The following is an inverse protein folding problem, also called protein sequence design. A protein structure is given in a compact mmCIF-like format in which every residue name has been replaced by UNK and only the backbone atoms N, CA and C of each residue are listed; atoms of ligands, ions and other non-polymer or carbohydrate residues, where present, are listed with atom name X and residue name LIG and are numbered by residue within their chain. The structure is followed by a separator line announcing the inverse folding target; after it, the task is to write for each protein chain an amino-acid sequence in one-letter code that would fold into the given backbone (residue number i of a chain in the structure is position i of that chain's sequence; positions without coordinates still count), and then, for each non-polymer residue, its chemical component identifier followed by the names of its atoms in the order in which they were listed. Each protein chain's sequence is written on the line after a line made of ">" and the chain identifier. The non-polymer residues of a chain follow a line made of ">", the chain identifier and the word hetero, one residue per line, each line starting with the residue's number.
data_IF_744073746159
#
_entry.id   IF_744073746159
#
_cell.length_a   1.000
_cell.length_b   1.000
_cell.length_c   1.000
_cell.angle_alpha   90.00
_cell.angle_beta   90.00
_cell.angle_gamma   90.00
#
_symmetry.space_group_name_H-M   'P 1'
#
loop_
_entity.id
_entity.type
_entity.pdbx_description
1 polymer ?
#
# COMPACT_ATOMS: atom_id res chain seq x y z
N UNK A 1 11.22 -13.02 21.39
CA UNK A 1 11.22 -11.70 21.88
C UNK A 1 10.02 -10.97 21.43
N UNK A 2 9.29 -9.41 22.41
CA UNK A 2 8.41 -8.61 22.04
C UNK A 2 9.08 -7.92 20.86
N UNK A 3 8.15 -8.12 19.70
CA UNK A 3 8.81 -6.73 18.66
C UNK A 3 8.37 -5.15 19.34
N UNK A 4 9.60 -4.41 19.25
CA UNK A 4 9.69 -2.77 19.92
C UNK A 4 8.42 -2.36 19.23
N UNK A 5 7.76 -1.39 19.93
CA UNK A 5 6.74 -0.67 19.71
C UNK A 5 7.36 0.72 18.70
N UNK A 6 6.44 1.21 17.98
CA UNK A 6 6.86 2.38 17.01
C UNK A 6 6.32 3.50 18.25
N UNK A 7 7.47 4.77 18.00
CA UNK A 7 7.42 6.01 18.80
C UNK A 7 6.98 7.00 17.92
N UNK A 8 6.78 7.00 16.26
CA UNK A 8 5.97 8.07 15.45
C UNK A 8 5.84 6.87 14.51
N UNK A 9 4.52 7.71 13.83
CA UNK A 9 4.16 6.92 12.30
C UNK A 9 3.80 8.05 11.49
N UNK A 10 3.83 7.89 10.18
CA UNK A 10 3.38 8.51 9.33
C UNK A 10 2.63 7.77 8.16
N UNK A 11 1.13 8.34 7.82
CA UNK A 11 1.02 7.15 6.35
C UNK A 11 0.12 7.89 5.82
N UNK A 12 0.52 7.16 4.49
CA UNK A 12 0.30 7.77 3.23
C UNK A 12 -1.29 7.28 2.45
N UNK A 13 -1.93 7.53 2.04
CA UNK A 13 -3.36 7.30 1.70
C UNK A 13 -3.95 7.67 1.05
N UNK A 14 -4.19 7.44 -0.65
CA UNK A 14 -4.85 8.33 -1.09
C UNK A 14 -6.55 8.16 -0.50
N UNK A 15 -7.18 7.42 -0.03
CA UNK A 15 -8.77 7.38 0.43
C UNK A 15 -8.72 8.24 1.69
N UNK A 16 -10.04 9.19 1.26
CA UNK A 16 -9.69 9.88 2.92
C UNK A 16 -10.66 9.29 4.27
N UNK A 17 -11.73 8.54 3.82
CA UNK A 17 -12.35 7.59 4.75
C UNK A 17 -11.65 6.20 5.29
N UNK A 18 -10.40 5.63 4.57
CA UNK A 18 -9.29 5.27 5.44
C UNK A 18 -8.55 5.97 6.27
N UNK A 19 -8.19 7.06 6.06
CA UNK A 19 -7.57 8.29 7.14
C UNK A 19 -8.19 8.71 7.92
N UNK A 20 -9.17 8.62 7.68
CA UNK A 20 -10.38 9.12 9.12
C UNK A 20 -10.80 8.04 9.67
N UNK A 21 -10.65 6.59 9.29
CA UNK A 21 -10.64 5.59 10.41
C UNK A 21 -9.38 5.54 10.66
N UNK A 22 -7.77 5.45 10.52
CA UNK A 22 -6.89 5.41 10.93
C UNK A 22 -6.59 6.67 12.00
N UNK A 23 -7.00 8.22 11.68
CA UNK A 23 -7.15 9.20 12.49
C UNK A 23 -8.11 8.65 13.89
N UNK A 24 -9.32 8.55 13.72
CA UNK A 24 -10.13 7.59 15.07
C UNK A 24 -9.80 6.94 16.18
N UNK A 25 -8.64 5.87 15.33
CA UNK A 25 -8.67 4.88 16.53
C UNK A 25 -6.80 5.06 16.76
N UNK A 26 -6.37 5.81 15.92
CA UNK A 26 -4.61 6.04 16.14
C UNK A 26 -4.46 7.79 16.21
N UNK A 27 -4.65 8.21 16.70
CA UNK A 27 -4.93 9.29 16.45
C UNK A 27 -3.46 10.06 16.07
N UNK A 28 -2.48 9.47 16.98
CA UNK A 28 -1.02 10.00 17.06
C UNK A 28 0.05 10.08 15.68
N UNK A 29 -0.87 9.22 14.72
CA UNK A 29 -0.38 8.77 13.19
C UNK A 29 -0.64 9.75 12.65
N UNK A 30 0.41 10.35 11.68
CA UNK A 30 0.68 12.01 11.07
C UNK A 30 -0.04 11.30 9.89
N UNK A 31 -1.28 12.03 9.04
CA UNK A 31 -1.78 11.31 7.88
C UNK A 31 -1.31 12.44 6.41
N UNK A 32 -0.73 11.48 5.65
CA UNK A 32 -0.87 12.35 4.16
C UNK A 32 -2.30 12.13 3.26
N UNK A 33 -2.78 13.12 3.18
CA UNK A 33 -3.83 12.66 1.82
C UNK A 33 -2.73 12.74 0.63
N UNK A 34 -2.77 11.63 0.10
CA UNK A 34 -2.05 11.82 -1.79
C UNK A 34 -2.92 11.73 -2.57
N UNK A 35 -2.84 12.83 -3.32
CA UNK A 35 -4.47 13.12 -4.87
C UNK A 35 -4.70 12.08 -5.06
N UNK A 36 -6.08 12.03 -5.96
CA UNK A 36 -6.48 11.35 -6.75
C UNK A 36 -7.70 11.96 -7.38
N UNK A 37 -8.12 11.30 -8.43
CA UNK A 37 -9.27 11.79 -9.13
C UNK A 37 -10.63 10.65 -9.27
N UNK A 38 -11.81 11.28 -9.03
CA UNK A 38 -12.82 10.74 -9.05
C UNK A 38 -13.75 11.15 -10.37
N UNK A 39 -14.53 10.42 -10.68
CA UNK A 39 -15.00 9.08 -10.24
C UNK A 39 -13.84 8.05 -11.46
N UNK A 40 -13.15 6.96 -10.84
CA UNK A 40 -12.36 6.26 -11.85
C UNK A 40 -12.97 5.06 -12.66
N UNK A 41 -12.43 4.63 -13.92
CA UNK A 41 -12.77 4.11 -14.53
C UNK A 41 -11.76 3.27 -15.40
N UNK A 42 -11.98 1.91 -15.47
CA UNK A 42 -10.80 0.94 -16.60
C UNK A 42 -9.95 1.64 -18.00
N UNK A 43 -9.08 1.72 -18.07
CA UNK A 43 -7.86 2.51 -18.57
C UNK A 43 -7.85 1.24 -19.84
N UNK A 44 -7.93 2.25 -21.18
CA UNK A 44 -7.45 1.51 -22.57
C UNK A 44 -6.22 1.83 -22.52
N UNK A 45 -5.60 0.71 -23.18
CA UNK A 45 -4.23 0.30 -23.49
C UNK A 45 -3.57 1.30 -24.97
N UNK A 46 -4.64 1.38 -25.66
CA UNK A 46 -4.97 2.28 -26.53
C UNK A 46 -5.65 3.50 -27.10
N UNK A 47 -5.63 4.09 -25.86
CA UNK A 47 -6.84 5.42 -26.24
C UNK A 47 -6.37 5.96 -24.44
N UNK A 48 -6.66 7.60 -24.30
CA UNK A 48 -6.01 8.36 -23.36
C UNK A 48 -5.16 8.51 -22.46
N UNK A 49 -4.74 9.19 -21.51
CA UNK A 49 -3.60 9.43 -20.89
C UNK A 49 -3.11 8.23 -20.47
N UNK A 50 -3.34 7.06 -20.30
CA UNK A 50 -2.57 5.56 -20.11
C UNK A 50 -1.94 5.30 -21.57
N UNK A 51 -2.39 5.65 -22.99
CA UNK A 51 -1.44 4.82 -23.71
C UNK A 51 -0.47 6.41 -24.15
N UNK A 52 -0.94 7.64 -23.92
CA UNK A 52 0.53 8.36 -23.31
C UNK A 52 1.58 8.06 -22.80
N UNK A 53 1.25 7.48 -21.74
CA UNK A 53 2.57 6.70 -20.59
C UNK A 53 2.99 5.67 -21.36
N UNK A 54 2.01 4.75 -22.01
CA UNK A 54 2.75 3.45 -22.78
C UNK A 54 3.83 3.62 -24.00
N UNK A 55 3.34 4.95 -24.32
CA UNK A 55 4.43 5.15 -25.82
C UNK A 55 5.69 5.84 -24.85
N UNK A 56 5.61 6.47 -23.58
CA UNK A 56 7.16 6.46 -23.08
C UNK A 56 7.78 5.52 -22.54
N UNK A 57 7.00 4.10 -22.83
CA UNK A 57 7.34 2.75 -21.75
C UNK A 57 7.90 1.85 -23.12
N UNK A 58 8.74 2.79 -24.09
CA UNK A 58 9.74 1.86 -25.28
C UNK A 58 10.49 1.01 -24.43
N UNK A 59 9.96 -0.60 -25.30
CA UNK A 59 10.28 -1.56 -25.22
C UNK A 59 9.94 -2.43 -23.63
N UNK A 60 9.34 -1.82 -22.67
CA UNK A 60 9.36 -2.22 -21.66
C UNK A 60 8.33 -3.97 -21.97
N UNK A 61 9.02 -4.64 -21.62
CA UNK A 61 8.20 -6.36 -21.43
C UNK A 61 6.60 -6.76 -21.10
N UNK A 62 6.72 -5.99 -19.97
CA UNK A 62 5.14 -5.85 -19.67
C UNK A 62 3.82 -5.28 -20.32
N UNK A 63 4.65 -4.52 -20.98
CA UNK A 63 3.68 -3.27 -21.96
C UNK A 63 3.08 -4.17 -23.14
N UNK A 64 4.59 -5.33 -23.48
CA UNK A 64 4.22 -6.13 -24.41
C UNK A 64 3.48 -6.88 -24.38
N UNK A 65 3.40 -7.74 -22.94
CA UNK A 65 2.59 -8.40 -22.50
C UNK A 65 1.14 -8.11 -22.66
N UNK A 66 1.28 -7.23 -21.82
CA UNK A 66 -0.03 -6.62 -21.60
C UNK A 66 -0.89 -6.00 -23.43
N UNK A 67 -0.77 -5.20 -24.16
CA UNK A 67 -1.03 -5.69 -25.19
C UNK A 67 -1.13 -6.53 -25.91
N UNK A 68 -0.57 -8.12 -25.47
CA UNK A 68 -1.63 -9.36 -26.60
C UNK A 68 -2.34 -10.06 -25.71
N UNK A 69 -2.45 -9.40 -24.41
CA UNK A 69 -3.39 -10.11 -23.48
C UNK A 69 -4.68 -9.66 -23.11
N UNK A 70 -4.69 -8.33 -23.27
CA UNK A 70 -6.10 -7.51 -23.08
C UNK A 70 -5.59 -6.31 -23.61
N UNK A 71 -7.04 -6.03 -23.69
CA UNK A 71 -7.03 -4.53 -24.27
C UNK A 71 -7.29 -2.98 -23.00
N UNK A 72 -7.49 -3.50 -21.60
CA UNK A 72 -7.89 -3.07 -20.41
C UNK A 72 -7.18 -3.16 -19.26
N UNK A 73 -7.03 -2.15 -18.29
CA UNK A 73 -6.57 -3.09 -16.88
C UNK A 73 -6.94 -2.24 -16.01
N UNK A 74 -6.89 -1.85 -14.54
CA UNK A 74 -7.31 -1.06 -13.93
C UNK A 74 -7.08 0.50 -13.94
N UNK A 75 -8.06 1.08 -13.24
CA UNK A 75 -7.92 2.57 -13.82
C UNK A 75 -6.63 3.32 -13.36
N UNK A 76 -6.21 3.59 -14.56
CA UNK A 76 -5.27 4.51 -14.38
C UNK A 76 -5.32 6.04 -14.01
N UNK A 77 -4.75 6.76 -13.06
CA UNK A 77 -4.67 7.84 -12.78
C UNK A 77 -3.83 9.26 -12.45
N UNK A 78 -3.58 9.92 -13.86
CA UNK A 78 -2.09 10.60 -14.07
C UNK A 78 -1.59 11.34 -13.16
N UNK A 79 -3.34 11.98 -12.38
CA UNK A 79 -2.92 13.18 -10.91
C UNK A 79 -2.78 12.30 -10.07
N UNK A 80 -2.64 10.97 -9.69
CA UNK A 80 -2.36 10.12 -8.69
C UNK A 80 -1.47 9.64 -8.16
N UNK A 81 -1.47 8.93 -7.37
CA UNK A 81 0.57 8.57 -6.07
C UNK A 81 0.73 9.77 -5.77
N UNK A 82 2.23 9.35 -5.00
CA UNK A 82 2.99 9.38 -4.41
C UNK A 82 3.89 11.22 -5.11
N UNK A 83 3.89 12.03 -5.01
CA UNK A 83 4.14 13.39 -5.72
C UNK A 83 5.64 14.05 -4.70
N UNK A 84 6.22 14.43 -5.70
CA UNK A 84 7.10 15.30 -4.15
C UNK A 84 7.11 15.99 -3.25
N UNK A 85 6.07 16.80 -3.41
CA UNK A 85 5.11 17.67 -2.41
C UNK A 85 4.74 16.86 -1.32
N UNK A 86 4.37 15.40 -1.30
CA UNK A 86 4.52 14.28 -0.58
C UNK A 86 5.79 13.57 -0.11
N UNK A 87 6.12 13.77 -0.35
CA UNK A 87 7.69 13.34 -0.38
C UNK A 87 8.57 14.69 0.97
N UNK A 88 7.89 15.84 0.96
CA UNK A 88 8.70 16.84 1.45
C UNK A 88 7.31 16.56 2.67
N UNK A 89 6.28 15.97 2.88
CA UNK A 89 5.77 16.29 3.68
C UNK A 89 6.36 15.33 4.98
N UNK A 90 6.82 14.29 4.32
CA UNK A 90 7.77 13.10 5.18
C UNK A 90 8.68 14.01 5.26
N UNK A 91 9.77 14.12 4.64
CA UNK A 91 11.13 14.81 5.17
C UNK A 91 10.91 15.91 6.40
N UNK A 92 9.84 16.60 6.71
CA UNK A 92 9.56 17.44 7.49
C UNK A 92 8.81 16.91 8.62
N UNK A 93 8.16 15.76 8.75
CA UNK A 93 8.24 14.54 9.86
C UNK A 93 8.98 14.20 10.22
N UNK A 94 9.86 13.88 9.25
CA UNK A 94 11.33 13.10 9.76
C UNK A 94 12.09 14.05 10.56
N UNK A 95 12.13 15.02 10.16
CA UNK A 95 13.35 15.93 11.39
C UNK A 95 12.56 16.04 12.84
N UNK A 96 11.83 15.74 12.78
CA UNK A 96 10.73 16.33 14.32
C UNK A 96 10.42 14.47 15.13
N UNK A 97 9.75 13.50 14.30
CA UNK A 97 9.99 12.25 14.75
C UNK A 97 11.33 11.74 15.31
N UNK A 98 11.14 11.41 16.33
CA UNK A 98 12.56 10.22 17.25
C UNK A 98 11.81 9.16 17.44
N UNK A 99 12.87 8.21 18.10
CA UNK A 99 12.60 6.61 18.27
C UNK A 99 12.50 5.82 17.20
N UNK A 100 11.73 4.84 17.33
CA UNK A 100 11.63 3.53 16.59
C UNK A 100 10.13 4.40 15.62
N UNK A 101 10.72 4.49 14.27
CA UNK A 101 10.23 5.05 13.41
C UNK A 101 9.25 3.98 12.48
N UNK A 102 8.07 4.19 12.05
CA UNK A 102 7.30 3.90 10.71
C UNK A 102 7.19 4.70 9.25
N UNK A 103 7.04 4.68 8.61
CA UNK A 103 6.40 5.16 6.89
C UNK A 103 5.56 4.28 6.69
N UNK A 104 3.84 4.09 6.61
CA UNK A 104 3.35 3.23 6.43
C UNK A 104 2.52 4.26 4.40
N UNK A 105 2.61 2.90 3.75
CA UNK A 105 1.95 3.54 2.46
C UNK A 105 1.29 2.43 1.92
N UNK A 106 0.10 2.72 1.20
CA UNK A 106 -1.05 2.51 0.71
C UNK A 106 -0.78 2.14 -0.63
N UNK A 107 -0.94 1.05 -1.50
CA UNK A 107 -0.16 0.92 -2.32
C UNK A 107 -1.28 1.13 -3.59
N UNK A 108 -2.73 0.81 -3.95
CA UNK A 108 -3.55 1.60 -4.97
C UNK A 108 -3.57 3.18 -5.03
N UNK A 109 -3.25 3.36 -6.13
CA UNK A 109 -3.82 5.05 -5.80
C UNK A 109 -2.34 5.59 -5.07
N UNK A 110 -2.02 5.70 -4.16
CA UNK A 110 -0.97 5.74 -3.42
C UNK A 110 0.58 5.82 -3.86
N UNK A 111 0.97 4.50 -3.74
CA UNK A 111 2.06 4.37 -4.67
C UNK A 111 1.99 3.93 -6.10
N UNK A 112 1.53 3.23 -6.36
CA UNK A 112 1.47 3.36 -8.21
C UNK A 112 0.09 4.34 -8.38
N UNK A 113 -0.29 4.42 -9.78
CA UNK A 113 -1.01 5.40 -10.24
C UNK A 113 -2.49 4.68 -11.05
N UNK A 114 -2.59 3.52 -10.05
CA UNK A 114 -3.74 2.42 -10.60
C UNK A 114 -4.46 2.06 -9.55
N UNK A 115 -5.63 2.03 -9.61
CA UNK A 115 -6.75 1.59 -8.76
C UNK A 115 -7.03 0.01 -8.43
N UNK A 116 -5.30 -0.77 -8.47
CA UNK A 116 -4.97 -2.50 -8.05
C UNK A 116 -4.05 -2.45 -9.36
N UNK A 117 -3.41 -3.90 -9.20
CA UNK A 117 -3.04 -4.48 -9.93
C UNK A 117 -3.59 -5.44 -10.96
N UNK A 118 -3.68 -5.53 -11.62
CA UNK A 118 -3.69 -7.19 -12.56
C UNK A 118 -2.98 -7.89 -13.05
N UNK A 119 -2.92 -8.75 -12.25
CA UNK A 119 -1.91 -10.35 -12.42
C UNK A 119 -2.69 -11.05 -12.83
N UNK A 120 -2.57 -12.18 -14.22
CA UNK A 120 -2.85 -13.12 -14.61
C UNK A 120 -3.20 -14.09 -13.29
N UNK A 121 -4.09 -14.89 -13.65
CA UNK A 121 -4.49 -15.86 -12.16
C UNK A 121 -4.04 -17.11 -12.46
N UNK A 122 -3.53 -17.67 -11.91
CA UNK A 122 -2.43 -19.10 -12.13
C UNK A 122 -3.02 -20.42 -13.07
N UNK A 123 -4.87 -20.07 -13.28
CA UNK A 123 -5.05 -20.79 -14.15
C UNK A 123 -5.44 -20.58 -15.43
N UNK A 124 -5.37 -19.39 -15.80
CA UNK A 124 -5.00 -18.60 -17.29
C UNK A 124 -4.06 -19.06 -18.04
N UNK A 125 -4.44 -19.21 -19.33
CA UNK A 125 -3.35 -18.67 -20.10
C UNK A 125 -2.54 -17.98 -20.65
N UNK A 126 -3.06 -16.76 -19.82
CA UNK A 126 -2.36 -15.56 -19.28
C UNK A 126 -1.01 -15.71 -18.51
N UNK A 127 -1.28 -16.60 -17.51
CA UNK A 127 0.33 -16.77 -16.27
C UNK A 127 0.99 -17.80 -17.08
N UNK A 128 0.72 -19.03 -18.00
CA UNK A 128 1.68 -19.68 -18.87
C UNK A 128 2.53 -18.33 -19.62
N UNK A 129 1.73 -17.75 -20.39
CA UNK A 129 2.35 -16.67 -20.77
C UNK A 129 3.28 -15.53 -20.31
N UNK A 130 2.98 -15.06 -19.25
CA UNK A 130 3.69 -14.22 -18.29
C UNK A 130 4.66 -14.80 -17.59
N UNK A 131 4.38 -16.21 -17.63
CA UNK A 131 5.92 -17.15 -16.75
C UNK A 131 6.90 -17.50 -17.99
N UNK A 132 6.32 -17.64 -18.94
CA UNK A 132 7.10 -17.65 -20.42
C UNK A 132 7.91 -16.40 -21.21
N UNK A 133 7.50 -15.43 -20.70
CA UNK A 133 7.89 -14.09 -21.22
C UNK A 133 8.73 -13.76 -19.84
N UNK A 134 9.92 -13.82 -19.85
CA UNK A 134 11.04 -12.67 -19.10
C UNK A 134 10.43 -10.99 -18.86
N UNK A 135 9.52 -11.43 -17.79
CA UNK A 135 9.11 -10.15 -17.54
C UNK A 135 9.79 -9.82 -16.55
N UNK A 136 10.69 -8.92 -16.56
CA UNK A 136 11.13 -8.14 -14.96
C UNK A 136 10.21 -7.22 -14.17
N UNK A 137 10.27 -7.55 -12.79
CA UNK A 137 9.50 -7.21 -11.76
C UNK A 137 9.74 -5.46 -12.56
N UNK A 138 11.21 -4.66 -12.66
CA UNK A 138 11.21 -3.35 -12.78
C UNK A 138 10.48 -3.15 -13.87
N UNK A 139 9.82 -3.95 -14.73
CA UNK A 139 9.21 -2.96 -16.36
C UNK A 139 7.57 -2.84 -15.43
N UNK A 140 7.24 -4.17 -14.73
CA UNK A 140 5.68 -3.88 -13.96
C UNK A 140 5.93 -2.54 -12.69
N UNK A 141 7.01 -2.48 -12.46
CA UNK A 141 6.85 -1.58 -11.60
C UNK A 141 7.24 -0.05 -12.10
N UNK A 142 7.89 0.03 -13.47
CA UNK A 142 7.75 1.11 -14.20
C UNK A 142 6.32 1.66 -14.50
N UNK A 143 5.57 0.68 -15.15
CA UNK A 143 4.34 1.03 -15.72
C UNK A 143 3.63 1.13 -14.60
N UNK A 144 3.14 0.56 -13.40
CA UNK A 144 2.61 1.03 -12.44
C UNK A 144 2.77 2.15 -11.96
N UNK A 145 4.01 2.52 -11.60
CA UNK A 145 4.37 3.89 -11.10
C UNK A 145 4.24 5.31 -11.91
N UNK A 146 3.86 4.70 -13.30
CA UNK A 146 3.33 5.98 -14.52
C UNK A 146 4.78 6.24 -14.69
N UNK A 147 5.70 5.95 -15.15
CA UNK A 147 7.00 5.60 -16.45
C UNK A 147 8.28 5.65 -14.84
N UNK A 148 9.44 5.84 -16.38
CA UNK A 148 10.65 5.94 -15.16
C UNK A 148 11.12 7.01 -14.49
N UNK A 149 10.53 8.33 -14.69
CA UNK A 149 10.74 9.25 -13.29
C UNK A 149 10.36 9.13 -12.39
N UNK A 150 8.77 8.71 -12.39
CA UNK A 150 8.39 8.51 -10.89
C UNK A 150 8.77 7.26 -10.28
N UNK A 151 8.96 6.14 -11.17
CA UNK A 151 9.76 4.93 -10.77
C UNK A 151 11.47 5.33 -9.81
N UNK A 152 11.64 6.14 -10.48
CA UNK A 152 13.13 6.45 -10.14
C UNK A 152 13.40 7.11 -9.04
N UNK A 153 12.39 8.26 -8.90
CA UNK A 153 11.94 9.37 -8.05
C UNK A 153 11.45 8.36 -6.56
N UNK A 154 10.44 7.66 -6.60
CA UNK A 154 10.10 7.28 -5.39
C UNK A 154 11.29 6.09 -5.07
N UNK A 155 11.67 5.14 -6.21
CA UNK A 155 12.79 4.07 -5.56
C UNK A 155 13.97 4.97 -4.76
N UNK A 156 14.72 6.63 -5.34
CA UNK A 156 15.36 6.98 -4.54
C UNK A 156 14.91 7.12 -3.14
N UNK A 157 13.58 7.81 -3.66
CA UNK A 157 12.86 8.37 -1.56
C UNK A 157 13.05 7.26 -0.97
N UNK A 158 13.20 5.69 -1.17
CA UNK A 158 12.24 4.90 -0.43
C UNK A 158 13.97 4.25 0.19
N UNK A 159 15.09 4.06 -0.78
CA UNK A 159 16.07 3.80 -0.06
C UNK A 159 16.64 5.05 1.05
N UNK A 160 15.94 6.18 0.57
CA UNK A 160 16.94 7.14 1.73
C UNK A 160 15.85 7.01 2.70
N UNK A 161 15.08 6.62 3.42
CA UNK A 161 13.93 6.21 4.30
C UNK A 161 14.56 5.37 4.76
N UNK A 162 14.70 4.24 4.28
CA UNK A 162 15.64 2.75 4.71
C UNK A 162 16.78 3.17 5.69
N UNK A 163 17.62 4.21 4.91
CA UNK A 163 19.40 4.32 4.86
C UNK A 163 19.24 5.39 6.45
N UNK A 164 17.81 5.94 6.50
CA UNK A 164 18.22 6.63 8.16
C UNK A 164 17.30 5.87 8.75
N UNK A 165 17.22 4.63 8.91
CA UNK A 165 16.48 3.60 10.02
C UNK A 165 14.96 3.73 10.11
N UNK A 166 14.21 4.26 9.13
CA UNK A 166 13.08 4.14 9.37
C UNK A 166 12.66 3.18 8.76
N UNK A 167 11.53 2.07 9.20
CA UNK A 167 11.20 1.39 9.09
C UNK A 167 9.68 1.50 7.29
N UNK A 168 9.55 0.26 6.63
CA UNK A 168 8.88 1.09 5.72
C UNK A 168 7.87 -0.42 5.68
N UNK A 169 6.14 0.41 6.26
CA UNK A 169 4.55 -0.80 5.88
C UNK A 169 4.53 -0.68 4.55
N UNK A 170 4.23 -1.64 3.67
CA UNK A 170 3.25 -1.83 2.86
C UNK A 170 1.91 -1.74 3.45
N UNK A 171 1.04 -1.06 3.87
CA UNK A 171 -0.28 -1.08 4.32
C UNK A 171 -1.38 -1.62 3.70
N UNK A 172 -2.21 -2.29 2.44
CA UNK A 172 -2.92 -2.70 1.42
C UNK A 172 -3.59 -3.62 1.96
N UNK A 173 -5.02 -2.79 1.08
CA UNK A 173 -6.25 -3.48 1.83
C UNK A 173 -6.18 -4.74 -0.26
N UNK A 174 -5.44 -4.69 -1.12
CA UNK A 174 -5.33 -5.28 -2.33
C UNK A 174 -5.35 -6.66 -1.62
N UNK A 175 -5.92 -7.68 -2.52
CA UNK A 175 -6.00 -8.79 -2.35
C UNK A 175 -4.61 -9.87 -2.49
N UNK A 176 -3.81 -9.25 -3.91
CA UNK A 176 -2.81 -9.43 -4.26
C UNK A 176 -1.67 -9.39 -3.27
N UNK A 177 -2.04 -9.02 -2.14
CA UNK A 177 -0.54 -8.40 -0.89
C UNK A 177 0.13 -10.29 -0.39
N UNK A 178 -0.59 -11.18 -1.25
CA UNK A 178 0.22 -12.38 -0.34
C UNK A 178 0.41 -12.85 -2.29
N UNK A 179 0.34 -12.44 -3.18
CA UNK A 179 1.42 -12.73 -4.51
C UNK A 179 2.17 -12.28 -4.69
N UNK A 180 3.28 -13.82 -5.36
CA UNK A 180 4.64 -14.01 -5.34
C UNK A 180 4.86 -12.54 -6.30
N UNK A 181 4.16 -12.65 -7.23
CA UNK A 181 4.68 -11.39 -8.16
C UNK A 181 4.26 -9.85 -7.43
N UNK A 182 3.38 -9.98 -7.04
CA UNK A 182 3.05 -8.16 -6.26
C UNK A 182 4.03 -8.36 -5.29
N UNK A 183 4.62 -8.91 -4.88
CA UNK A 183 5.87 -8.85 -3.42
C UNK A 183 6.92 -8.73 -4.37
N UNK A 184 7.20 -9.17 -5.45
CA UNK A 184 8.71 -9.28 -6.20
C UNK A 184 8.45 -7.67 -6.65
N UNK A 185 7.47 -7.24 -7.25
CA UNK A 185 7.30 -5.89 -7.76
C UNK A 185 7.49 -4.91 -6.54
N UNK A 186 7.04 -5.10 -4.76
CA UNK A 186 7.62 -4.60 -4.00
C UNK A 186 9.11 -4.17 -3.82
N UNK A 187 9.34 -5.68 -3.28
CA UNK A 187 10.45 -6.01 -3.56
C UNK A 187 11.90 -4.78 -4.70
N UNK A 188 11.47 -4.74 -6.03
CA UNK A 188 11.89 -3.95 -6.86
C UNK A 188 11.66 -2.55 -6.56
N UNK A 189 11.39 -1.91 -5.84
CA UNK A 189 10.96 -0.70 -5.11
C UNK A 189 11.83 -0.15 -3.97
N UNK A 190 11.56 -1.21 -2.82
CA UNK A 190 11.96 -1.18 -1.18
C UNK A 190 13.15 -1.88 -1.40
N UNK A 191 14.44 -0.92 -0.32
CA UNK A 191 15.73 -1.99 -0.38
C UNK A 191 15.36 -3.68 0.48
N UNK A 192 15.82 -4.45 0.12
CA UNK A 192 15.24 -6.17 1.03
C UNK A 192 15.92 -5.49 2.32
N UNK A 193 14.90 -6.12 3.33
CA UNK A 193 15.33 -6.13 4.59
C UNK A 193 14.50 -4.91 5.23
N UNK A 194 14.34 -3.72 4.63
CA UNK A 194 13.44 -2.49 5.62
C UNK A 194 12.27 -2.62 5.46
N UNK A 195 11.45 -3.01 4.55
CA UNK A 195 9.76 -2.87 4.38
C UNK A 195 9.42 -5.06 5.08
N UNK A 196 7.96 -4.24 5.22
CA UNK A 196 7.32 -5.22 5.73
C UNK A 196 6.08 -5.33 5.15
N UNK A 197 5.10 -6.27 4.43
CA UNK A 197 3.99 -6.52 3.71
C UNK A 197 3.23 -6.34 4.97
N UNK A 198 1.45 -5.67 5.10
CA UNK A 198 0.92 -5.46 6.58
C UNK A 198 -0.54 -5.52 5.17
N UNK A 199 -0.93 -6.85 4.78
CA UNK A 199 -2.30 -7.08 4.17
C UNK A 199 -4.10 -6.38 5.68
N UNK A 200 -4.42 -5.87 5.11
CA UNK A 200 -5.50 -5.27 5.78
C UNK A 200 -6.63 -5.93 5.60
N UNK A 201 -6.81 -6.47 4.12
CA UNK A 201 -7.97 -6.81 3.46
C UNK A 201 -8.45 -8.18 3.79
N UNK A 202 -7.91 -8.97 4.90
CA UNK A 202 -8.21 -10.25 5.55
C UNK A 202 -8.64 -10.02 6.70
N UNK A 203 -9.65 -10.85 7.08
CA UNK A 203 -10.10 -11.24 8.51
C UNK A 203 -9.15 -10.98 9.66
N UNK A 204 -8.96 -10.64 10.74
CA UNK A 204 -10.13 -9.52 11.19
C UNK A 204 -10.98 -8.50 10.90
N UNK A 205 -9.78 -7.98 10.10
CA UNK A 205 -9.75 -6.38 9.69
C UNK A 205 -10.78 -6.17 8.54
N UNK A 206 -11.05 -6.96 7.70
CA UNK A 206 -11.73 -6.64 6.86
C UNK A 206 -11.46 -5.17 5.64
N UNK A 207 -10.53 -5.02 4.70
CA UNK A 207 -10.07 -3.99 4.20
C UNK A 207 -10.10 -2.81 5.06
N UNK A 208 -10.36 -2.68 6.75
CA UNK A 208 -10.11 -1.71 7.71
C UNK A 208 -8.79 -1.43 8.31
N UNK A 209 -8.11 -0.43 7.42
CA UNK A 209 -6.59 -0.19 7.77
C UNK A 209 -6.46 0.26 9.27
N UNK A 210 -7.23 1.26 9.79
CA UNK A 210 -7.17 1.60 11.27
C UNK A 210 -7.68 0.62 12.20
N UNK A 211 -8.08 -0.23 11.87
CA UNK A 211 -8.66 -1.52 13.09
C UNK A 211 -7.67 -2.47 12.72
N UNK A 212 -6.50 -2.43 11.71
CA UNK A 212 -5.32 -3.53 11.51
C UNK A 212 -4.55 -2.46 12.38
N UNK A 213 -4.06 -1.44 12.57
CA UNK A 213 -3.61 -0.71 13.01
C UNK A 213 -3.35 -1.07 14.36
N UNK A 214 -4.36 -0.60 14.63
CA UNK A 214 -5.03 -0.53 16.46
C UNK A 214 -5.02 -1.70 17.12
N UNK A 215 -5.09 -2.81 16.41
CA UNK A 215 -4.93 -5.01 17.00
C UNK A 215 -3.40 -4.70 17.11
N UNK A 216 -2.43 -4.09 16.24
CA UNK A 216 -1.00 -4.46 15.77
C UNK A 216 -0.51 -4.02 17.26
N UNK A 217 -0.12 -4.53 18.34
CA UNK A 217 0.96 -4.17 19.80
C UNK A 217 2.08 -3.43 18.97
N UNK A 218 2.64 -3.24 17.97
CA UNK A 218 3.70 -2.34 17.82
C UNK A 218 3.17 -0.95 17.75
N UNK A 219 1.65 -0.36 17.47
CA UNK A 219 0.92 0.68 17.14
C UNK A 219 0.53 0.84 18.58
N UNK A 220 0.43 0.21 19.61
CA UNK A 220 -0.47 0.44 21.21
C UNK A 220 0.03 1.95 21.19
N UNK A 221 1.31 2.39 21.49
CA UNK A 221 1.34 3.84 21.40
C UNK A 221 0.64 4.87 20.76
N UNK A 222 0.39 4.19 19.67
CA UNK A 222 0.09 5.88 18.46
C UNK A 222 -1.49 5.72 18.75
N UNK A 223 -1.69 4.45 19.25
CA UNK A 223 -3.49 3.86 19.26
C UNK A 223 -4.01 3.98 20.19
N UNK A 224 -5.60 4.73 19.90
CA UNK A 224 -5.96 4.94 21.21
C UNK A 224 -6.53 3.32 22.46
N UNK A 225 -6.24 3.31 23.56
CA UNK A 225 -6.07 2.18 24.34
C UNK A 225 -8.07 1.36 24.30
N UNK A 226 -8.36 0.32 23.28
CA UNK A 226 -9.22 -0.45 23.00
C UNK A 226 -9.54 -0.96 24.75
N UNK A 227 -10.05 0.05 25.59
CA UNK A 227 -10.42 -0.75 27.03
C UNK A 227 -11.06 -1.68 26.85
N UNK A 228 -10.24 -3.09 27.04
CA UNK A 228 -11.21 -4.02 27.31
C UNK A 228 -11.77 -4.08 28.59
N UNK A 229 -13.19 -3.33 28.25
CA UNK A 229 -14.94 -3.61 28.84
C UNK A 229 -15.10 -5.37 28.34
N UNK A 230 -14.03 -6.40 28.65
CA UNK A 230 -15.17 -7.24 28.96
C UNK A 230 -16.33 -7.43 29.82
N UNK A 231 -17.45 -7.38 29.34
CA UNK A 231 -18.54 -7.50 30.63
C UNK A 231 -18.38 -8.68 30.93
N UNK A 232 -17.52 -9.43 31.84
CA UNK A 232 -17.79 -10.55 32.31
C UNK A 232 -19.56 -10.05 33.10
N UNK A 233 -20.04 -11.34 32.17
CA UNK A 233 -21.69 -11.15 32.51
C UNK A 233 -21.55 -12.47 33.44
N UNK A 234 -21.44 -12.08 34.92
CA UNK A 234 -21.62 -12.52 36.36
C UNK A 234 -23.14 -13.05 36.31
N UNK A 235 -23.41 -14.19 35.06
CA UNK A 235 -24.60 -15.11 35.94
C UNK A 235 -25.11 -15.00 37.50
N UNK A 236 -25.90 -14.43 38.02
CA UNK A 236 -26.47 -14.51 39.22
C UNK A 236 -26.97 -15.41 39.08
N UNK A 237 -26.36 -16.61 40.01
CA UNK A 237 -26.76 -17.95 40.40
C UNK A 237 -28.45 -17.55 40.78
N UNK A 238 -29.68 -17.70 40.44
CA UNK A 238 -31.23 -18.09 41.49
C UNK A 238 -30.43 -19.12 42.01
N UNK A 239 -30.41 -18.87 43.25
CA UNK A 239 -30.65 -19.65 44.86
C UNK A 239 -32.22 -19.76 44.45
N UNK A 240 -32.94 -20.73 43.94
CA UNK A 240 -34.22 -20.88 44.57
C UNK A 240 -33.57 -21.59 45.79
N UNK A 241 -34.65 -20.90 46.90
CA UNK A 241 -34.73 -21.43 48.06
C UNK A 241 -36.61 -21.54 48.70
N UNK A 242 -36.75 -22.50 48.50
CA UNK A 242 -38.19 -22.66 49.02
C UNK A 242 -38.63 -23.32 48.48
#
# INVERSE_FOLDING_TARGET
>A
MAKAEFDAAIFFDNDQGYLDDVKTRCPKITLVKVNETYPLKKSSLNSGPLSELIDTLENNSYVYFLKQYTDWVPSYDPDSGIQEADIQKYYEWAKTATGNRILLLDWDLTMVMFNGMDLPSYDDIGYNLFKNTTIEPKDIAMFYFGGKERYDMIKRWLIDVAKSGVRIGILTNNGGCHDPIFQQVVAEMVPRGSYEMMCSRFAPHNSNKGKFLSADPRFARLCVKTGGRRKTRRRKSRKHRK
#
